data_IF_446580247009
#
_entry.id   IF_446580247009
#
_cell.length_a   1.000
_cell.length_b   1.000
_cell.length_c   1.000
_cell.angle_alpha   90.00
_cell.angle_beta   90.00
_cell.angle_gamma   90.00
#
_symmetry.space_group_name_H-M   'P 1'
#
loop_
_entity.id
_entity.type
_entity.pdbx_description
1 polymer ?
#
# COMPACT_ATOMS: atom_id res chain seq x y z
N UNK A 1 8.63 8.50 42.87
CA UNK A 1 7.75 7.03 41.87
C UNK A 1 8.55 7.99 40.28
N UNK A 2 8.74 6.89 39.67
CA UNK A 2 8.94 7.56 38.26
C UNK A 2 10.20 6.01 37.96
N UNK A 3 9.80 5.23 37.61
CA UNK A 3 10.73 3.82 37.17
C UNK A 3 10.61 3.68 36.14
N UNK A 4 10.24 4.95 34.77
CA UNK A 4 9.53 3.97 33.52
C UNK A 4 10.71 4.64 32.58
N UNK A 5 11.85 3.96 32.63
CA UNK A 5 12.73 3.99 31.71
C UNK A 5 12.96 2.54 31.08
N UNK A 6 13.31 2.35 29.47
CA UNK A 6 14.09 2.28 28.95
C UNK A 6 13.69 0.53 28.81
N UNK A 7 12.70 -0.57 28.56
CA UNK A 7 12.73 -1.80 28.74
C UNK A 7 12.62 -2.00 27.23
N UNK A 8 11.69 -1.24 26.18
CA UNK A 8 12.10 -1.68 24.91
C UNK A 8 13.54 -1.40 24.32
N UNK A 9 13.62 -2.12 23.45
CA UNK A 9 14.55 -1.98 22.82
C UNK A 9 16.11 -2.66 23.62
N UNK A 10 16.22 -2.93 24.47
CA UNK A 10 17.35 -3.93 24.70
C UNK A 10 17.75 -4.67 23.83
N UNK A 11 16.84 -5.86 23.86
CA UNK A 11 17.44 -6.75 22.87
C UNK A 11 17.37 -6.29 20.95
N UNK A 12 16.95 -5.58 20.95
CA UNK A 12 17.38 -4.72 19.57
C UNK A 12 18.87 -4.23 19.86
N UNK A 13 18.90 -3.24 20.32
CA UNK A 13 20.85 -2.91 20.76
C UNK A 13 21.67 -4.00 21.00
N UNK A 14 21.58 -5.11 22.18
CA UNK A 14 21.86 -6.19 22.25
C UNK A 14 22.24 -7.10 20.23
N UNK A 15 21.29 -7.33 19.53
CA UNK A 15 21.48 -7.66 18.09
C UNK A 15 22.48 -7.14 17.92
N UNK A 16 21.87 -5.94 17.22
CA UNK A 16 22.87 -4.72 16.61
C UNK A 16 24.93 -5.01 17.24
N UNK A 17 25.13 -4.61 18.71
CA UNK A 17 26.16 -4.72 19.27
C UNK A 17 26.92 -6.31 19.21
N UNK A 18 26.23 -7.34 18.91
CA UNK A 18 26.30 -9.07 18.32
C UNK A 18 27.28 -8.46 17.34
N UNK A 19 26.36 -8.19 15.75
CA UNK A 19 26.54 -7.82 14.80
C UNK A 19 27.87 -7.01 14.43
N UNK A 20 27.96 -6.04 15.12
CA UNK A 20 29.09 -4.93 15.11
C UNK A 20 30.45 -5.73 15.82
N UNK A 21 30.61 -6.46 17.02
CA UNK A 21 31.16 -6.86 17.60
C UNK A 21 31.95 -8.36 16.69
N UNK A 22 30.82 -9.04 16.09
CA UNK A 22 31.03 -10.39 15.09
C UNK A 22 32.04 -9.71 13.76
N UNK A 23 31.31 -8.24 13.05
CA UNK A 23 32.17 -8.41 12.08
C UNK A 23 34.01 -7.00 12.34
N UNK A 24 34.01 -6.80 13.41
CA UNK A 24 34.81 -6.56 13.91
C UNK A 24 35.99 -7.81 14.36
N UNK A 25 35.66 -8.69 14.93
CA UNK A 25 36.52 -9.70 14.92
C UNK A 25 37.16 -10.58 13.49
N UNK A 26 35.90 -10.57 12.64
CA UNK A 26 35.89 -11.15 11.41
C UNK A 26 37.33 -10.19 11.14
N UNK A 27 37.16 -9.10 10.98
CA UNK A 27 38.31 -7.88 10.32
C UNK A 27 39.38 -8.41 10.79
N UNK A 28 39.16 -8.24 12.46
CA UNK A 28 40.96 -8.42 13.14
C UNK A 28 41.62 -10.07 12.79
N UNK A 29 40.46 -10.47 12.70
CA UNK A 29 41.49 -11.80 12.38
C UNK A 29 41.78 -12.56 10.77
N UNK A 30 41.52 -11.73 9.85
CA UNK A 30 42.30 -11.43 8.71
C UNK A 30 43.20 -10.24 8.32
N UNK A 31 44.43 -11.68 8.40
CA UNK A 31 45.56 -11.01 8.48
C UNK A 31 46.09 -10.18 7.34
N UNK A 32 46.31 -9.20 6.86
CA UNK A 32 46.95 -8.46 5.67
C UNK A 32 48.15 -9.17 5.40
N UNK A 33 48.68 -9.77 6.08
CA UNK A 33 50.31 -10.67 5.93
C UNK A 33 49.17 -11.81 4.52
N UNK A 34 49.10 -12.52 5.47
CA UNK A 34 48.17 -13.98 4.51
C UNK A 34 47.51 -13.42 3.47
N UNK A 35 46.76 -12.36 3.64
CA UNK A 35 46.36 -11.98 2.18
C UNK A 35 47.65 -11.64 1.24
N UNK A 36 47.98 -10.78 1.35
CA UNK A 36 49.38 -10.07 0.26
C UNK A 36 50.34 -11.11 -0.10
N UNK A 37 50.62 -12.29 1.13
CA UNK A 37 51.48 -13.71 0.14
C UNK A 37 50.35 -14.53 -0.43
N UNK A 38 49.32 -14.25 -0.46
CA UNK A 38 48.58 -14.97 -2.00
C UNK A 38 49.18 -14.44 -3.24
N UNK A 39 49.49 -13.12 -3.25
CA UNK A 39 49.81 -12.19 -4.82
C UNK A 39 51.34 -12.08 -4.33
N UNK A 40 51.83 -12.85 -4.36
CA UNK A 40 53.41 -13.05 -4.02
C UNK A 40 54.54 -11.57 -5.61
N UNK A 41 53.43 -12.23 -7.07
CA UNK A 41 54.44 -11.35 -7.84
C UNK A 41 53.97 -9.87 -8.16
N UNK A 42 52.96 -9.59 -7.15
CA UNK A 42 52.08 -8.25 -7.29
C UNK A 42 52.78 -7.62 -6.53
N UNK A 43 52.71 -8.06 -4.62
CA UNK A 43 53.56 -7.68 -3.93
C UNK A 43 55.11 -7.14 -3.94
N UNK A 44 55.53 -7.56 -4.53
CA UNK A 44 57.14 -7.22 -5.21
C UNK A 44 57.29 -6.11 -6.34
N UNK A 45 55.77 -6.02 -6.92
CA UNK A 45 55.69 -4.86 -7.97
C UNK A 45 55.34 -3.74 -6.99
N UNK A 46 53.76 -3.90 -7.02
CA UNK A 46 53.05 -2.64 -5.83
C UNK A 46 52.38 -3.26 -4.65
N UNK A 47 52.93 -3.58 -3.93
CA UNK A 47 52.81 -3.60 -2.16
C UNK A 47 51.98 -2.48 -1.68
N UNK A 48 51.93 -1.25 -1.64
CA UNK A 48 51.31 -0.22 -1.41
C UNK A 48 49.60 -0.83 -1.81
N UNK A 49 49.58 -0.85 -3.20
CA UNK A 49 48.66 -1.35 -3.95
C UNK A 49 47.26 -2.00 -3.35
N UNK A 50 48.27 -3.06 -2.99
CA UNK A 50 47.84 -4.24 -2.59
C UNK A 50 46.90 -3.93 -0.82
N UNK A 51 47.77 -3.38 -0.26
CA UNK A 51 47.21 -2.65 1.26
C UNK A 51 46.23 -1.82 0.37
N UNK A 52 46.25 -1.45 -0.05
CA UNK A 52 44.58 0.10 -0.09
C UNK A 52 43.66 -1.01 -0.29
N UNK A 53 43.74 -1.98 -1.19
CA UNK A 53 42.76 -2.83 -1.76
C UNK A 53 42.41 -3.58 -1.03
N UNK A 54 43.54 -4.31 0.04
CA UNK A 54 42.99 -4.51 1.52
C UNK A 54 41.91 -4.02 2.68
N UNK A 55 42.51 -2.81 2.75
CA UNK A 55 41.66 -1.82 3.43
C UNK A 55 40.00 -1.52 2.86
N UNK A 56 40.45 -1.42 1.67
CA UNK A 56 38.99 -1.24 0.93
C UNK A 56 38.27 -2.57 1.16
N UNK A 57 38.87 -3.22 0.29
CA UNK A 57 37.95 -4.94 0.88
C UNK A 57 37.62 -4.81 2.05
N UNK A 58 38.27 -5.21 3.82
CA UNK A 58 37.53 -4.40 4.67
C UNK A 58 36.50 -3.71 4.77
N UNK A 59 36.70 -2.72 4.67
CA UNK A 59 35.52 -1.34 4.44
C UNK A 59 34.30 -1.64 3.61
N UNK A 60 34.14 -2.43 2.69
CA UNK A 60 33.36 -2.71 1.58
C UNK A 60 32.47 -4.26 2.74
N UNK A 61 33.04 -4.69 3.10
CA UNK A 61 32.54 -6.29 4.28
C UNK A 61 31.75 -5.47 5.00
N UNK A 62 32.69 -4.62 5.84
CA UNK A 62 31.81 -4.02 6.73
C UNK A 62 30.60 -3.20 6.77
N UNK A 63 30.40 -2.35 5.09
CA UNK A 63 29.62 -1.41 5.29
C UNK A 63 28.73 -2.43 4.51
N UNK A 64 28.71 -2.98 3.61
CA UNK A 64 27.80 -4.12 3.11
C UNK A 64 27.17 -5.23 3.81
N UNK A 65 27.54 -5.68 4.67
CA UNK A 65 27.10 -6.71 5.39
C UNK A 65 25.95 -5.93 6.81
N UNK A 66 26.58 -4.59 7.22
CA UNK A 66 25.56 -3.57 8.02
C UNK A 66 24.78 -3.22 7.22
N UNK A 67 24.59 -3.10 5.97
CA UNK A 67 23.34 -2.42 5.02
C UNK A 67 22.85 -3.77 4.68
N UNK A 68 22.73 -4.61 4.52
CA UNK A 68 21.89 -5.57 3.91
C UNK A 68 21.46 -6.62 5.34
N UNK A 69 22.36 -6.52 6.46
CA UNK A 69 21.40 -6.22 7.78
C UNK A 69 20.23 -5.40 8.51
N UNK A 70 20.46 -4.55 7.81
CA UNK A 70 19.74 -3.30 8.10
C UNK A 70 17.95 -3.63 7.66
N UNK A 71 18.34 -4.17 6.41
CA UNK A 71 17.37 -4.37 4.87
C UNK A 71 16.67 -5.44 5.97
N UNK A 72 17.27 -6.79 5.83
CA UNK A 72 16.58 -7.85 6.73
C UNK A 72 15.87 -7.41 7.96
N UNK A 73 16.64 -6.36 8.86
CA UNK A 73 15.78 -6.04 9.76
C UNK A 73 14.80 -5.13 9.55
N UNK A 74 14.16 -4.40 8.72
CA UNK A 74 13.69 -3.79 8.03
C UNK A 74 12.45 -4.77 7.62
N UNK A 75 12.98 -5.76 6.89
CA UNK A 75 11.91 -6.32 5.79
C UNK A 75 11.14 -7.52 6.56
N UNK A 76 11.84 -8.25 7.86
CA UNK A 76 11.42 -8.83 8.48
C UNK A 76 10.55 -8.39 10.15
N UNK A 77 10.42 -6.91 9.94
CA UNK A 77 9.87 -6.03 11.08
C UNK A 77 10.69 -6.70 12.24
N UNK A 78 11.75 -6.92 12.45
CA UNK A 78 12.04 -7.30 13.91
C UNK A 78 12.33 -6.58 15.06
N UNK A 79 12.16 -5.37 14.73
CA UNK A 79 12.01 -4.00 15.77
C UNK A 79 10.60 -4.80 16.84
N UNK A 80 9.41 -4.52 15.66
CA UNK A 80 8.62 -4.51 16.50
C UNK A 80 8.29 -6.00 17.29
N UNK A 81 9.02 -7.24 16.42
CA UNK A 81 8.90 -8.54 17.03
C UNK A 81 9.64 -8.67 18.52
N UNK A 82 10.92 -7.81 18.38
CA UNK A 82 12.11 -8.07 19.24
C UNK A 82 10.82 -7.57 20.41
N UNK A 83 10.44 -5.84 20.25
CA UNK A 83 9.74 -4.97 21.27
C UNK A 83 8.71 -6.06 21.84
N UNK A 84 7.91 -6.43 20.85
CA UNK A 84 6.63 -7.59 21.62
C UNK A 84 6.87 -8.60 22.91
N UNK A 85 8.51 -9.34 22.03
CA UNK A 85 8.71 -10.30 22.92
C UNK A 85 9.29 -9.80 24.27
N UNK A 86 10.30 -8.47 24.24
CA UNK A 86 10.46 -7.55 25.49
C UNK A 86 8.88 -7.56 25.88
N UNK A 87 7.88 -6.78 25.68
CA UNK A 87 6.84 -7.02 26.22
C UNK A 87 5.88 -8.16 26.99
N UNK A 88 5.99 -8.56 26.40
CA UNK A 88 5.99 -10.86 26.63
C UNK A 88 6.68 -11.15 27.82
N UNK A 89 7.70 -10.72 27.93
CA UNK A 89 8.41 -11.44 29.17
C UNK A 89 8.16 -10.68 30.36
N UNK A 90 8.15 -9.37 30.54
CA UNK A 90 8.07 -8.37 31.46
C UNK A 90 6.21 -8.40 32.24
N UNK A 91 5.31 -8.67 31.05
CA UNK A 91 3.89 -9.14 31.47
C UNK A 91 3.98 -10.53 32.31
N UNK A 92 4.85 -11.76 32.25
CA UNK A 92 5.09 -12.87 32.72
C UNK A 92 5.96 -12.62 33.42
N UNK A 93 6.84 -12.05 33.70
CA UNK A 93 7.54 -11.76 35.23
C UNK A 93 7.33 -11.37 36.43
N UNK A 94 5.91 -10.81 36.39
CA UNK A 94 5.23 -10.43 37.50
C UNK A 94 4.21 -11.48 37.93
N UNK A 95 4.06 -12.65 37.08
CA UNK A 95 3.04 -13.85 37.05
C UNK A 95 4.20 -14.98 37.93
N UNK A 96 3.36 -15.38 38.85
CA UNK A 96 3.99 -16.61 39.64
C UNK A 96 4.18 -17.51 38.98
N UNK A 97 5.39 -18.14 38.69
CA UNK A 97 5.56 -19.14 37.55
C UNK A 97 5.21 -20.35 38.51
N UNK A 98 3.86 -21.08 38.29
CA UNK A 98 3.26 -22.57 38.83
C UNK A 98 4.25 -23.10 38.12
N UNK A 99 4.81 -23.77 38.98
CA UNK A 99 6.38 -24.89 37.60
C UNK A 99 5.29 -25.80 37.41
N UNK A 100 4.18 -26.06 37.28
CA UNK A 100 3.29 -27.15 36.70
C UNK A 100 2.99 -26.75 34.83
N UNK A 101 3.02 -25.16 34.94
CA UNK A 101 2.46 -24.94 33.32
C UNK A 101 4.03 -24.94 32.33
N UNK A 102 5.15 -25.18 32.55
CA UNK A 102 5.91 -25.31 31.92
C UNK A 102 6.20 -26.09 30.72
N UNK A 103 5.33 -27.36 30.70
CA UNK A 103 4.89 -28.32 29.98
C UNK A 103 3.03 -27.76 29.58
N UNK A 104 2.76 -26.72 29.07
CA UNK A 104 1.81 -27.03 28.26
C UNK A 104 1.82 -27.80 26.85
N UNK A 105 1.62 -29.10 27.17
CA UNK A 105 1.62 -30.05 26.27
C UNK A 105 0.15 -28.92 24.88
N UNK A 106 0.10 -28.79 24.13
CA UNK A 106 -0.54 -28.25 23.35
C UNK A 106 -2.25 -29.16 23.43
N UNK A 107 -2.86 -28.86 24.35
CA UNK A 107 -3.98 -29.94 25.15
C UNK A 107 -4.79 -29.98 23.25
N UNK A 108 -5.48 -31.46 23.03
CA UNK A 108 -5.71 -31.61 21.82
C UNK A 108 -7.70 -30.57 22.25
N UNK A 109 -7.71 -29.95 23.20
CA UNK A 109 -9.21 -29.43 23.23
C UNK A 109 -8.61 -28.10 22.67
N UNK A 110 -7.38 -27.17 22.96
CA UNK A 110 -7.34 -26.15 22.29
C UNK A 110 -6.87 -26.04 21.15
N UNK A 111 -5.99 -27.11 20.64
CA UNK A 111 -6.15 -27.40 19.01
C UNK A 111 -7.39 -27.22 18.55
N UNK A 112 -8.44 -28.34 18.91
CA UNK A 112 -9.88 -28.16 18.46
C UNK A 112 -10.10 -27.11 18.85
N UNK A 113 -10.21 -26.29 19.71
CA UNK A 113 -11.04 -24.50 19.62
C UNK A 113 -10.75 -23.90 18.66
N UNK A 114 -9.05 -23.57 18.11
CA UNK A 114 -8.36 -23.03 17.21
C UNK A 114 -8.79 -23.57 15.82
N UNK A 115 -8.98 -25.00 15.47
CA UNK A 115 -9.48 -25.61 14.47
C UNK A 115 -11.01 -24.98 14.25
N UNK A 116 -12.04 -25.33 14.99
CA UNK A 116 -13.55 -24.76 14.88
C UNK A 116 -13.76 -23.30 15.07
N UNK A 117 -13.11 -22.34 15.46
CA UNK A 117 -12.70 -20.95 15.42
C UNK A 117 -12.23 -20.64 13.91
N UNK A 118 -11.11 -21.24 13.02
CA UNK A 118 -11.10 -21.59 11.95
C UNK A 118 -11.88 -21.33 11.04
N UNK A 119 -12.51 -22.27 11.18
CA UNK A 119 -13.33 -23.11 10.01
C UNK A 119 -14.59 -22.09 10.33
N UNK A 120 -15.01 -21.41 11.29
CA UNK A 120 -16.25 -21.00 11.37
C UNK A 120 -16.02 -19.31 10.52
N UNK A 121 -14.88 -18.62 10.72
CA UNK A 121 -13.83 -17.91 9.84
C UNK A 121 -13.65 -17.89 8.42
N UNK A 122 -13.54 -19.39 8.41
CA UNK A 122 -13.88 -19.81 6.56
C UNK A 122 -14.75 -19.83 5.74
N UNK A 123 -15.93 -20.20 7.06
CA UNK A 123 -17.16 -20.03 6.68
C UNK A 123 -17.53 -18.68 6.68
N UNK A 124 -17.72 -17.80 7.37
CA UNK A 124 -17.75 -16.53 7.19
C UNK A 124 -17.31 -15.75 6.12
N UNK A 125 -15.93 -15.74 6.14
CA UNK A 125 -15.22 -15.01 4.39
C UNK A 125 -15.75 -15.24 3.52
N UNK A 126 -16.21 -17.02 3.48
CA UNK A 126 -16.95 -17.23 2.28
C UNK A 126 -18.47 -16.73 1.48
N UNK A 127 -19.21 -16.54 3.14
CA UNK A 127 -20.23 -15.46 2.69
C UNK A 127 -20.47 -14.41 2.37
N UNK A 128 -19.32 -13.80 3.00
CA UNK A 128 -19.40 -12.27 2.51
C UNK A 128 -18.50 -12.33 0.90
N UNK A 129 -17.58 -12.81 0.55
CA UNK A 129 -17.70 -13.28 -0.62
C UNK A 129 -18.32 -13.48 -1.53
N UNK A 130 -19.48 -14.20 -1.50
CA UNK A 130 -20.99 -14.78 -1.99
C UNK A 130 -21.55 -13.25 -2.01
N UNK A 131 -22.06 -12.60 -0.87
CA UNK A 131 -22.34 -11.19 -0.98
C UNK A 131 -21.91 -10.18 -1.74
N UNK A 132 -20.32 -10.20 -1.66
CA UNK A 132 -19.93 -9.04 -2.45
C UNK A 132 -20.30 -9.20 -4.12
N UNK A 133 -19.69 -10.42 -4.34
CA UNK A 133 -20.03 -11.03 -5.74
C UNK A 133 -21.21 -10.47 -6.42
N UNK A 134 -22.55 -10.51 -5.20
CA UNK A 134 -23.79 -10.58 -5.75
C UNK A 134 -24.10 -9.07 -5.97
N UNK A 135 -23.80 -7.74 -4.86
CA UNK A 135 -23.44 -6.45 -4.80
C UNK A 135 -22.93 -6.12 -5.54
N UNK A 136 -21.59 -6.67 -6.84
CA UNK A 136 -20.99 -6.53 -8.12
C UNK A 136 -21.91 -6.87 -9.14
N UNK A 137 -22.59 -7.72 -9.41
CA UNK A 137 -23.53 -8.22 -10.41
C UNK A 137 -24.93 -6.80 -10.04
N UNK A 138 -25.49 -7.10 -8.87
CA UNK A 138 -26.59 -5.92 -9.07
C UNK A 138 -26.12 -4.27 -9.54
N UNK A 139 -24.37 -3.95 -8.62
CA UNK A 139 -24.24 -2.08 -9.42
C UNK A 139 -23.72 -2.11 -9.96
N UNK A 140 -23.46 -4.14 -11.77
CA UNK A 140 -23.50 -3.50 -12.94
C UNK A 140 -24.99 -3.49 -13.54
N UNK A 141 -25.82 -3.84 -13.02
CA UNK A 141 -27.34 -3.82 -13.46
C UNK A 141 -27.64 -2.62 -13.80
N UNK A 142 -27.56 -1.60 -12.09
CA UNK A 142 -27.98 -0.84 -12.08
C UNK A 142 -27.08 0.06 -12.95
N UNK A 143 -25.97 0.15 -13.02
CA UNK A 143 -25.15 0.80 -14.08
C UNK A 143 -25.43 0.54 -15.56
N UNK A 144 -26.24 -0.63 -15.99
CA UNK A 144 -26.55 -0.40 -16.93
C UNK A 144 -28.16 0.43 -17.27
N UNK A 145 -28.79 0.24 -16.05
CA UNK A 145 -30.15 0.98 -16.12
C UNK A 145 -29.72 2.17 -16.61
N UNK A 146 -28.67 2.84 -15.63
CA UNK A 146 -28.65 4.51 -15.54
C UNK A 146 -27.94 4.51 -16.69
N UNK A 147 -26.97 3.90 -17.36
CA UNK A 147 -26.70 4.36 -18.94
C UNK A 147 -27.67 4.52 -19.75
N UNK A 148 -28.78 3.55 -19.57
CA UNK A 148 -30.01 3.61 -20.56
C UNK A 148 -30.52 4.46 -20.69
N UNK A 149 -30.77 5.00 -19.27
CA UNK A 149 -31.86 6.35 -18.56
C UNK A 149 -30.87 7.35 -19.03
N UNK A 150 -29.50 7.45 -19.01
CA UNK A 150 -29.08 8.75 -19.62
C UNK A 150 -28.92 8.69 -21.37
N UNK A 151 -29.23 8.00 -21.95
CA UNK A 151 -29.72 7.93 -23.26
C UNK A 151 -30.69 8.51 -23.72
N UNK A 152 -31.83 7.67 -23.25
CA UNK A 152 -33.18 8.25 -23.28
C UNK A 152 -33.03 9.51 -23.05
N UNK A 153 -32.89 10.16 -21.93
CA UNK A 153 -32.75 11.86 -21.24
C UNK A 153 -32.19 12.31 -22.72
N UNK A 154 -30.99 12.07 -23.09
CA UNK A 154 -30.13 12.65 -24.14
C UNK A 154 -30.92 12.88 -25.92
N UNK A 155 -31.82 11.49 -25.97
CA UNK A 155 -32.53 11.73 -27.31
C UNK A 155 -34.00 12.42 -26.97
N UNK A 156 -34.40 12.84 -26.01
CA UNK A 156 -35.66 13.24 -25.70
C UNK A 156 -35.08 14.62 -25.86
N UNK A 157 -33.85 15.34 -25.02
CA UNK A 157 -33.36 16.43 -24.99
C UNK A 157 -33.24 17.18 -26.48
N UNK A 158 -32.88 16.09 -27.19
CA UNK A 158 -32.36 16.49 -28.76
C UNK A 158 -33.65 16.67 -29.11
N UNK A 159 -34.78 15.62 -29.28
CA UNK A 159 -36.20 16.15 -30.01
C UNK A 159 -36.60 17.12 -29.65
N UNK A 160 -36.51 17.45 -27.88
CA UNK A 160 -37.33 18.81 -27.79
C UNK A 160 -36.62 20.23 -28.16
N UNK A 161 -35.32 20.17 -28.44
CA UNK A 161 -34.60 21.05 -28.91
C UNK A 161 -34.69 21.57 -30.51
N UNK A 162 -34.97 20.06 -31.30
CA UNK A 162 -35.47 20.14 -32.75
C UNK A 162 -36.86 21.05 -32.30
N UNK A 163 -37.74 20.41 -31.87
CA UNK A 163 -39.12 21.06 -31.81
C UNK A 163 -39.57 22.56 -31.67
N UNK A 164 -38.52 22.85 -30.87
CA UNK A 164 -38.15 24.00 -30.18
C UNK A 164 -37.94 25.19 -31.02
N UNK A 165 -37.25 25.00 -31.87
CA UNK A 165 -36.50 25.39 -33.35
C UNK A 165 -37.10 25.67 -34.13
N UNK A 166 -38.11 24.70 -34.55
CA UNK A 166 -39.58 24.26 -35.27
C UNK A 166 -39.89 25.41 -35.10
N UNK A 167 -40.57 25.44 -33.70
CA UNK A 167 -42.31 26.56 -33.64
C UNK A 167 -41.50 28.09 -33.69
N UNK A 168 -40.03 28.29 -33.42
CA UNK A 168 -39.59 29.52 -33.72
C UNK A 168 -39.74 29.91 -34.90
N UNK A 169 -39.14 28.94 -35.87
CA UNK A 169 -39.44 29.10 -37.13
C UNK A 169 -40.82 29.40 -38.04
N UNK A 170 -41.59 28.81 -37.14
CA UNK A 170 -43.01 28.39 -37.98
C UNK A 170 -43.97 30.19 -37.26
N UNK A 171 -42.91 30.72 -35.83
CA UNK A 171 -43.67 32.15 -35.39
C UNK A 171 -42.71 33.19 -36.16
N UNK A 172 -41.90 32.95 -36.66
CA UNK A 172 -41.33 33.96 -36.99
C UNK A 172 -41.67 34.41 -38.52
N UNK A 173 -42.12 33.24 -39.31
CA UNK A 173 -42.98 33.14 -40.64
C UNK A 173 -44.25 33.95 -40.57
N UNK A 174 -45.00 33.84 -39.14
CA UNK A 174 -46.09 33.96 -38.74
C UNK A 174 -46.25 35.47 -39.05
N UNK A 175 -44.85 36.10 -38.08
CA UNK A 175 -44.98 37.69 -37.51
C UNK A 175 -44.50 38.30 -38.73
N UNK A 176 -43.50 37.71 -39.73
CA UNK A 176 -43.28 38.37 -41.49
C UNK A 176 -44.74 38.42 -42.05
N UNK A 177 -45.23 37.16 -42.37
CA UNK A 177 -46.47 37.52 -42.86
C UNK A 177 -47.74 38.86 -42.26
N UNK A 178 -48.09 38.88 -40.70
CA UNK A 178 -48.39 39.80 -40.46
C UNK A 178 -48.13 41.33 -40.76
N UNK A 179 -46.63 41.46 -40.41
CA UNK A 179 -45.71 42.90 -41.02
C UNK A 179 -46.17 43.05 -42.49
N UNK A 180 -45.92 42.29 -42.99
CA UNK A 180 -46.53 41.78 -45.10
C UNK A 180 -47.72 42.38 -45.00
N UNK A 181 -48.94 42.19 -44.78
CA UNK A 181 -49.90 42.26 -44.57
C UNK A 181 -50.61 43.93 -43.89
N UNK A 182 -49.73 44.16 -42.85
CA UNK A 182 -49.84 45.44 -42.16
C UNK A 182 -49.38 46.46 -43.36
N UNK A 183 -48.16 46.18 -43.98
CA UNK A 183 -48.23 47.40 -45.01
C UNK A 183 -48.43 47.41 -46.25
N UNK A 184 -49.32 46.12 -46.37
CA UNK A 184 -50.23 46.62 -47.66
C UNK A 184 -51.48 47.62 -46.68
N UNK A 185 -51.79 46.70 -46.06
CA UNK A 185 -53.09 47.66 -45.46
C UNK A 185 -52.48 49.62 -45.26
N UNK A 186 -51.65 49.81 -44.78
CA UNK A 186 -51.48 50.92 -44.70
C UNK A 186 -50.94 51.79 -46.14
N UNK A 187 -50.39 50.91 -47.02
CA UNK A 187 -50.27 51.14 -48.65
C UNK A 187 -51.58 51.00 -49.14
N UNK A 188 -52.99 51.27 -49.30
CA UNK A 188 -53.91 51.15 -49.31
C UNK A 188 -54.63 52.13 -48.58
N UNK A 189 -54.60 52.37 -47.87
CA UNK A 189 -55.24 53.46 -46.69
C UNK A 189 -54.51 54.84 -47.41
N UNK A 190 -53.65 54.86 -47.99
CA UNK A 190 -52.65 55.96 -47.89
C UNK A 190 -53.30 55.97 -49.70
N UNK A 191 -53.71 55.39 -50.08
CA UNK A 191 -54.27 55.81 -51.63
C UNK A 191 -55.72 56.18 -51.65
N UNK A 192 -56.18 56.15 -50.32
CA UNK A 192 -57.59 56.66 -50.19
C UNK A 192 -58.05 57.99 -49.64
N UNK A 193 -56.38 58.81 -49.48
CA UNK A 193 -56.53 59.82 -49.26
C UNK A 193 -56.20 61.11 -50.28
#
# INVERSE_FOLDING_TARGET
METDKTINGIRNKKLFEVLKFTLKKITKSTEKEKFISQFPNLSKKNGELLEDIFSQFLNILENNTINEFELIYEERNLQDTLNQLEKMIEENKEKPIKKNQIKQEISNEKVKEVISKREQLEDQQKSLQDELLLLEKEKESLGNEIFQLKKEVEEIESKNEKKSNEKEKEMNETLLNLDNFLNQLIKTTNLLK
#
